data_IF_142395235552
#
_entry.id   IF_142395235552
#
_cell.length_a   1.000
_cell.length_b   1.000
_cell.length_c   1.000
_cell.angle_alpha   90.00
_cell.angle_beta   90.00
_cell.angle_gamma   90.00
#
_symmetry.space_group_name_H-M   'P 1'
#
loop_
_entity.id
_entity.type
_entity.pdbx_description
1 polymer ?
#
# COMPACT_ATOMS: atom_id res chain seq x y z
N UNK A 1 -6.33 -5.94 -14.79
CA UNK A 1 -5.31 -6.87 -15.38
C UNK A 1 -4.32 -7.61 -13.91
N UNK A 2 -4.28 -7.38 -13.21
CA UNK A 2 -3.27 -7.77 -12.43
C UNK A 2 -4.13 -9.22 -11.30
N UNK A 3 -5.27 -8.96 -11.33
CA UNK A 3 -6.22 -10.12 -10.83
C UNK A 3 -6.68 -11.03 -11.90
N UNK A 4 -6.50 -11.18 -12.98
CA UNK A 4 -6.79 -11.78 -14.00
C UNK A 4 -5.00 -12.74 -14.86
N UNK A 5 -3.89 -12.57 -13.94
CA UNK A 5 -2.27 -12.86 -14.04
C UNK A 5 -2.22 -14.28 -13.04
N UNK A 6 -1.19 -14.66 -13.04
CA UNK A 6 -0.51 -14.92 -12.25
C UNK A 6 -0.33 -14.45 -10.65
N UNK A 7 -0.10 -13.28 -10.81
CA UNK A 7 0.10 -12.35 -10.18
C UNK A 7 -1.07 -12.27 -9.32
N UNK A 8 -2.11 -12.39 -9.43
CA UNK A 8 -3.42 -12.31 -8.90
C UNK A 8 -3.55 -12.99 -7.86
N UNK A 9 -4.53 -12.43 -6.74
CA UNK A 9 -4.84 -13.19 -5.38
C UNK A 9 -5.80 -12.54 -4.50
N UNK A 10 -6.40 -13.44 -3.87
CA UNK A 10 -7.58 -12.73 -3.04
C UNK A 10 -7.20 -11.21 -2.40
N UNK A 11 -6.08 -11.26 -1.88
CA UNK A 11 -5.68 -9.74 -1.85
C UNK A 11 -5.77 -8.49 -2.32
N UNK A 12 -5.29 -8.88 -3.80
CA UNK A 12 -4.97 -7.86 -5.21
C UNK A 12 -6.38 -7.81 -4.96
N UNK A 13 -7.12 -8.68 -5.43
CA UNK A 13 -8.90 -8.69 -5.25
C UNK A 13 -9.84 -7.73 -4.56
N UNK A 14 -9.34 -8.07 -3.41
CA UNK A 14 -9.89 -6.86 -1.96
C UNK A 14 -9.53 -5.89 -2.14
N UNK A 15 -8.35 -5.46 -2.41
CA UNK A 15 -8.57 -4.03 -2.58
C UNK A 15 -7.89 -3.14 -3.69
N UNK A 16 -8.53 -4.50 -4.51
CA UNK A 16 -9.11 -3.34 -6.35
C UNK A 16 -9.73 -1.96 -6.12
N UNK A 17 -11.14 -1.95 -5.40
CA UNK A 17 -11.95 -0.95 -5.02
C UNK A 17 -11.13 0.40 -4.17
N UNK A 18 -9.99 -0.15 -3.66
CA UNK A 18 -9.62 1.08 -2.99
C UNK A 18 -8.81 2.03 -4.48
N UNK A 19 -7.72 1.14 -5.21
CA UNK A 19 -7.18 1.59 -6.11
C UNK A 19 -7.93 1.75 -7.40
N UNK A 20 -8.87 1.56 -7.86
CA UNK A 20 -9.40 2.08 -8.95
C UNK A 20 -10.46 3.36 -8.87
N UNK A 21 -10.75 3.58 -6.90
CA UNK A 21 -11.64 4.59 -7.26
C UNK A 21 -10.78 5.56 -6.02
N UNK A 22 -9.73 5.00 -5.97
CA UNK A 22 -8.96 5.68 -4.69
C UNK A 22 -9.51 6.14 -3.33
N UNK A 23 -9.96 5.11 -3.06
CA UNK A 23 -10.74 4.93 -1.55
C UNK A 23 -9.35 4.43 -0.66
N UNK A 24 -8.77 5.57 0.25
CA UNK A 24 -7.82 5.14 1.19
C UNK A 24 -8.82 5.21 2.46
N UNK A 25 -10.25 4.73 2.71
CA UNK A 25 -11.05 4.32 3.56
C UNK A 25 -9.94 3.55 4.84
N UNK A 26 -9.84 3.44 5.64
CA UNK A 26 -8.62 2.84 6.43
C UNK A 26 -8.63 1.38 7.19
N UNK A 27 -8.44 0.51 6.34
CA UNK A 27 -8.13 -0.46 6.80
C UNK A 27 -7.05 -1.28 7.36
N UNK A 28 -5.96 -0.75 7.21
CA UNK A 28 -4.47 -1.20 7.68
C UNK A 28 -3.44 -0.03 7.14
N UNK A 29 -3.10 0.74 8.74
CA UNK A 29 -2.29 1.96 8.26
C UNK A 29 -0.83 1.46 8.07
N UNK A 30 -0.31 2.83 6.88
CA UNK A 30 1.41 2.63 7.15
C UNK A 30 1.83 2.06 8.27
N UNK A 31 1.57 2.90 9.29
CA UNK A 31 2.07 2.77 10.58
C UNK A 31 2.50 0.86 10.99
N UNK A 32 1.15 -0.24 10.86
CA UNK A 32 1.42 -1.08 11.14
C UNK A 32 1.82 -1.87 10.29
N UNK A 33 1.83 -1.48 8.58
CA UNK A 33 2.45 -2.23 7.75
C UNK A 33 3.99 -2.05 8.00
N UNK A 34 4.37 -0.97 8.21
CA UNK A 34 5.96 -0.60 8.51
C UNK A 34 6.52 -1.22 9.66
N UNK A 35 5.91 -1.51 10.93
CA UNK A 35 6.19 -2.57 12.29
C UNK A 35 6.51 -3.92 11.43
N UNK A 36 5.42 -4.33 10.55
CA UNK A 36 5.28 -5.72 10.45
C UNK A 36 6.70 -6.25 9.15
N UNK A 37 6.74 -5.03 8.46
CA UNK A 37 8.20 -5.26 7.79
C UNK A 37 9.21 -5.31 8.87
N UNK A 38 9.34 -4.39 9.42
CA UNK A 38 10.79 -3.71 10.62
C UNK A 38 10.68 -5.44 11.11
N UNK A 39 9.49 -6.03 11.35
CA UNK A 39 9.67 -7.08 12.89
C UNK A 39 10.32 -8.37 11.81
N UNK A 40 9.76 -8.87 10.33
CA UNK A 40 10.38 -9.40 9.23
C UNK A 40 11.83 -9.00 9.36
N UNK A 41 11.99 -8.20 8.70
CA UNK A 41 13.59 -7.29 8.41
C UNK A 41 14.63 -8.05 9.66
N UNK A 42 14.21 -7.45 11.03
CA UNK A 42 14.96 -7.78 12.06
C UNK A 42 15.17 -9.16 12.09
N UNK A 43 14.18 -10.31 12.32
CA UNK A 43 13.88 -11.42 12.25
C UNK A 43 15.28 -12.17 11.07
N UNK A 44 14.98 -11.70 9.74
CA UNK A 44 15.53 -12.00 8.55
C UNK A 44 17.57 -11.66 9.27
N UNK A 45 17.75 -10.07 9.56
CA UNK A 45 19.37 -10.58 10.08
C UNK A 45 19.62 -10.77 11.37
N UNK A 46 18.77 -11.43 12.03
CA UNK A 46 19.16 -12.32 12.79
C UNK A 46 19.50 -13.91 12.36
N UNK A 47 18.67 -13.89 11.81
CA UNK A 47 18.38 -15.50 11.22
C UNK A 47 19.96 -15.40 9.97
N UNK A 48 20.62 -14.04 9.97
CA UNK A 48 21.44 -13.99 8.51
C UNK A 48 20.81 -14.29 7.35
N UNK A 49 19.76 -14.10 7.10
CA UNK A 49 18.48 -14.53 6.18
C UNK A 49 18.76 -12.81 5.04
N UNK A 50 19.22 -12.47 3.92
CA UNK A 50 18.88 -11.80 2.73
C UNK A 50 17.14 -11.59 2.14
N UNK A 51 16.98 -10.60 2.49
CA UNK A 51 15.91 -10.06 2.04
C UNK A 51 16.24 -8.74 0.92
N UNK A 52 16.23 -8.82 -0.05
CA UNK A 52 16.58 -7.59 -0.67
C UNK A 52 15.24 -6.82 -1.05
N UNK A 53 14.20 -7.68 -1.58
CA UNK A 53 12.87 -6.90 -1.96
C UNK A 53 12.24 -6.51 -0.77
N UNK A 54 12.12 -6.87 0.32
CA UNK A 54 11.19 -6.21 1.68
C UNK A 54 12.38 -5.25 2.06
N UNK A 55 13.31 -5.49 1.92
CA UNK A 55 14.35 -4.43 2.16
C UNK A 55 13.52 -2.61 1.22
N UNK A 56 13.77 -2.93 -0.09
CA UNK A 56 13.43 -2.49 -1.62
C UNK A 56 11.80 -1.52 -0.70
N UNK A 57 11.16 -2.86 -0.75
CA UNK A 57 9.69 -2.25 -0.02
C UNK A 57 9.93 -1.47 0.85
N UNK A 58 10.30 -1.73 2.15
CA UNK A 58 10.61 -0.98 2.87
C UNK A 58 10.95 0.42 2.98
N UNK A 59 11.55 0.55 1.91
CA UNK A 59 12.58 2.39 1.44
C UNK A 59 11.15 2.81 0.60
N UNK A 60 10.48 1.98 -0.26
CA UNK A 60 9.04 2.64 -0.92
C UNK A 60 8.59 2.57 0.03
N UNK A 61 8.08 2.32 1.44
CA UNK A 61 6.78 2.93 2.39
C UNK A 61 7.65 4.34 2.91
N UNK A 62 9.07 4.06 3.39
CA UNK A 62 9.23 5.14 3.90
C UNK A 62 9.03 6.46 3.23
N UNK A 63 9.64 6.45 1.85
CA UNK A 63 9.28 7.24 1.18
C UNK A 63 7.46 7.84 1.04
N UNK A 64 6.79 7.32 1.46
CA UNK A 64 5.41 7.50 2.23
C UNK A 64 5.28 8.65 3.25
N UNK A 65 6.26 7.70 4.08
CA UNK A 65 5.84 8.81 5.34
C UNK A 65 6.51 10.03 5.25
N UNK A 66 7.73 10.27 4.00
CA UNK A 66 8.52 11.65 4.03
C UNK A 66 7.67 12.53 3.11
N UNK A 67 6.42 11.85 1.94
CA UNK A 67 5.78 12.42 1.26
C UNK A 67 4.74 13.11 2.23
N UNK A 68 4.46 12.34 3.14
CA UNK A 68 3.28 12.74 4.61
C UNK A 68 3.54 14.53 5.21
N UNK A 69 4.86 14.50 5.12
CA UNK A 69 5.25 16.27 6.05
C UNK A 69 5.14 16.96 4.95
N UNK A 70 4.80 16.90 3.45
CA UNK A 70 4.69 18.01 2.81
C UNK A 70 2.91 18.22 2.82
N UNK A 71 1.99 17.45 3.53
CA UNK A 71 0.60 16.94 3.50
C UNK A 71 0.35 18.76 4.28
N UNK A 72 -0.67 19.46 4.08
CA UNK A 72 -1.10 20.14 5.28
C UNK A 72 -1.75 19.39 6.70
N UNK A 73 -2.22 18.21 6.61
CA UNK A 73 -2.26 17.48 7.73
C UNK A 73 -1.50 16.33 7.64
N UNK A 74 -0.01 16.43 7.81
CA UNK A 74 0.72 14.75 7.43
C UNK A 74 -0.07 13.70 8.63
N UNK A 75 -0.49 13.55 9.62
CA UNK A 75 -1.11 12.75 10.91
C UNK A 75 -2.31 12.41 9.32
N UNK A 76 -3.24 12.96 9.73
CA UNK A 76 -4.36 12.60 8.76
C UNK A 76 -4.21 11.28 7.80
N UNK A 77 -2.69 12.46 6.92
CA UNK A 77 -2.48 11.86 5.32
C UNK A 77 -1.78 10.16 5.83
N UNK A 78 -1.03 10.13 7.07
CA UNK A 78 -0.35 8.50 7.08
C UNK A 78 -1.29 8.10 8.23
N UNK A 79 -2.41 8.24 8.52
CA UNK A 79 -3.21 7.36 9.12
C UNK A 79 -4.20 6.75 8.36
N UNK A 80 -4.33 7.44 6.62
CA UNK A 80 -5.68 6.97 6.09
C UNK A 80 -4.70 5.10 5.43
N UNK A 81 -5.72 4.68 4.88
CA UNK A 81 -5.21 3.34 4.24
C UNK A 81 -3.83 3.31 3.72
N UNK A 82 -2.96 1.98 4.46
CA UNK A 82 -1.87 2.03 3.35
C UNK A 82 -1.59 1.73 1.76
N UNK A 83 -2.62 1.64 1.16
CA UNK A 83 -2.97 1.73 -0.32
C UNK A 83 -3.09 2.89 -1.26
N UNK A 84 -2.60 4.23 -0.02
CA UNK A 84 -2.92 5.40 -0.50
C UNK A 84 -1.20 4.92 -0.94
N UNK A 85 0.01 4.67 -0.77
CA UNK A 85 1.15 4.74 -0.94
C UNK A 85 1.57 4.41 -2.75
N UNK A 86 0.14 4.20 -3.51
CA UNK A 86 -0.12 4.20 -4.83
C UNK A 86 -0.19 6.04 -5.00
N UNK A 87 -0.73 6.87 -4.05
CA UNK A 87 -0.78 8.36 -4.72
C UNK A 87 0.46 8.66 -4.84
N UNK A 88 1.56 8.67 -3.66
CA UNK A 88 2.96 8.75 -3.62
C UNK A 88 3.75 8.28 -4.49
N UNK A 89 3.60 7.21 -5.05
CA UNK A 89 4.07 6.35 -6.36
C UNK A 89 3.92 7.48 -7.57
N UNK A 90 2.59 7.58 -7.70
CA UNK A 90 2.07 8.36 -8.99
C UNK A 90 2.97 9.79 -9.40
N UNK A 91 2.77 10.44 -8.01
CA UNK A 91 3.71 11.75 -7.96
C UNK A 91 5.03 11.75 -8.21
N UNK A 92 5.60 10.71 -7.85
CA UNK A 92 6.98 10.71 -8.31
C UNK A 92 6.99 10.24 -9.90
N UNK A 93 6.22 9.70 -10.29
CA UNK A 93 6.13 9.03 -11.59
C UNK A 93 5.35 10.42 -12.18
N UNK A 94 4.85 11.18 -11.97
CA UNK A 94 4.43 12.84 -12.66
C UNK A 94 3.01 11.89 -13.27
N UNK A 95 2.24 11.45 -12.21
CA UNK A 95 0.68 10.83 -12.88
C UNK A 95 0.26 11.21 -12.14
N UNK A 96 -1.11 11.84 -12.55
CA UNK A 96 -2.59 12.18 -11.72
C UNK A 96 -3.01 11.07 -11.78
N UNK A 97 -3.57 10.46 -11.08
CA UNK A 97 -4.86 9.63 -10.65
C UNK A 97 -5.64 10.12 -11.04
N UNK A 98 -7.11 9.45 -11.16
CA UNK A 98 -8.44 9.69 -11.31
C UNK A 98 -8.97 8.27 -11.21
N UNK A 99 -10.26 8.51 -10.19
CA UNK A 99 -10.98 7.61 -9.86
C UNK A 99 -11.62 7.06 -10.97
N UNK A 100 -12.24 5.90 -10.82
CA UNK A 100 -12.99 5.15 -12.03
C UNK A 100 -14.34 5.13 -11.37
N UNK A 101 -14.49 5.65 -10.30
CA UNK A 101 -15.80 5.22 -9.79
C UNK A 101 -16.80 4.09 -9.83
N UNK A 102 -15.94 3.08 -9.88
CA UNK A 102 -16.66 1.81 -10.20
C UNK A 102 -17.44 1.14 -8.93
N UNK A 103 -18.27 0.54 -8.89
CA UNK A 103 -18.20 -0.61 -8.19
C UNK A 103 -18.03 -1.74 -8.35
N UNK A 104 -17.05 -2.52 -8.00
CA UNK A 104 -15.89 -3.46 -7.81
C UNK A 104 -16.39 -4.09 -6.64
N UNK A 105 -16.52 -6.06 -6.76
CA UNK A 105 -16.42 -6.26 -5.87
C UNK A 105 -15.20 -6.83 -5.27
N UNK A 106 -15.34 -7.03 -3.57
CA UNK A 106 -14.10 -7.73 -3.06
C UNK A 106 -13.60 -9.02 -3.12
N UNK A 107 -14.46 -9.90 -3.79
CA UNK A 107 -14.55 -11.30 -3.65
C UNK A 107 -14.75 -11.76 -2.50
N UNK A 108 -14.84 -10.65 -1.38
CA UNK A 108 -14.79 -10.94 0.34
C UNK A 108 -16.58 -11.53 0.39
N UNK A 109 -17.50 -11.06 -0.62
CA UNK A 109 -19.24 -10.56 -0.10
C UNK A 109 -19.28 -12.48 -0.28
N UNK A 110 -20.22 -12.43 0.71
CA UNK A 110 -21.09 -13.51 1.31
C UNK A 110 -22.36 -13.80 0.20
N UNK A 111 -22.58 -14.30 -0.32
CA UNK A 111 -23.71 -14.89 -1.03
C UNK A 111 -25.14 -15.41 -0.37
#
# INVERSE_FOLDING_TARGET
FINNSVMGSIFSRYKTPAFVNLDWTTTFTPYLLRKDVDLGLKEARELNVSMPVTAATREALQTHFGAAQTKEDPEAYISSDFSALLETVAVQAGITLESENKNVPTGLEVE
#
